data_IF_886406769010
#
_entry.id   IF_886406769010
#
_cell.length_a   1.000
_cell.length_b   1.000
_cell.length_c   1.000
_cell.angle_alpha   90.00
_cell.angle_beta   90.00
_cell.angle_gamma   90.00
#
_symmetry.space_group_name_H-M   'P 1'
#
loop_
_entity.id
_entity.type
_entity.pdbx_description
1 polymer ?
#
# COMPACT_ATOMS: atom_id res chain seq x y z
N UNK A 1 -47.59 11.52 -58.52
CA UNK A 1 -46.17 10.29 -58.56
C UNK A 1 -45.00 11.33 -57.91
N UNK A 2 -44.97 12.57 -58.31
CA UNK A 2 -43.58 13.10 -57.81
C UNK A 2 -43.05 13.20 -55.88
N UNK A 3 -44.06 13.07 -55.26
CA UNK A 3 -43.68 13.21 -53.91
C UNK A 3 -43.26 11.86 -53.16
N UNK A 4 -42.80 10.69 -53.49
CA UNK A 4 -42.42 9.95 -53.12
C UNK A 4 -41.30 9.50 -53.42
N UNK A 5 -40.55 9.62 -54.84
CA UNK A 5 -38.82 9.97 -54.66
C UNK A 5 -38.23 10.70 -53.73
N UNK A 6 -38.93 11.73 -53.53
CA UNK A 6 -38.15 13.15 -52.91
C UNK A 6 -38.44 12.22 -51.38
N UNK A 7 -39.11 12.01 -50.55
CA UNK A 7 -39.44 11.52 -49.22
C UNK A 7 -38.51 10.32 -49.26
N UNK A 8 -38.32 9.45 -49.67
CA UNK A 8 -37.01 7.67 -50.07
C UNK A 8 -35.72 8.70 -49.61
N UNK A 9 -35.38 10.05 -50.69
CA UNK A 9 -34.51 10.33 -50.62
C UNK A 9 -33.77 11.08 -49.16
N UNK A 10 -34.53 11.54 -48.86
CA UNK A 10 -34.69 12.35 -47.09
C UNK A 10 -34.40 11.65 -46.18
N UNK A 11 -35.23 10.24 -46.70
CA UNK A 11 -35.16 9.44 -45.28
C UNK A 11 -33.76 8.13 -45.44
N UNK A 12 -33.42 8.49 -46.77
CA UNK A 12 -31.88 7.55 -46.56
C UNK A 12 -30.38 8.25 -46.37
N UNK A 13 -30.56 9.91 -46.48
CA UNK A 13 -29.37 10.66 -46.57
C UNK A 13 -29.55 10.75 -44.95
N UNK A 14 -31.17 11.04 -44.08
CA UNK A 14 -31.49 11.43 -42.59
C UNK A 14 -30.68 9.76 -41.67
N UNK A 15 -30.45 8.90 -42.64
CA UNK A 15 -30.27 7.58 -41.85
C UNK A 15 -28.48 7.42 -42.27
N UNK A 16 -28.18 7.68 -43.52
CA UNK A 16 -26.82 7.87 -43.43
C UNK A 16 -26.36 8.96 -42.50
N UNK A 17 -26.77 9.85 -42.38
CA UNK A 17 -26.38 10.79 -41.12
C UNK A 17 -26.01 10.44 -39.91
N UNK A 18 -27.09 9.59 -39.50
CA UNK A 18 -27.38 8.95 -37.82
C UNK A 18 -26.39 7.82 -38.48
N UNK A 19 -26.23 7.34 -39.01
CA UNK A 19 -24.82 5.85 -38.44
C UNK A 19 -23.65 6.76 -39.21
N UNK A 20 -23.66 8.00 -39.38
CA UNK A 20 -22.63 8.78 -39.53
C UNK A 20 -21.94 9.70 -38.53
N UNK A 21 -23.30 10.56 -37.65
CA UNK A 21 -23.50 10.69 -36.13
C UNK A 21 -22.84 9.65 -35.37
N UNK A 22 -23.58 8.64 -35.22
CA UNK A 22 -23.41 7.29 -34.60
C UNK A 22 -22.21 6.88 -34.80
N UNK A 23 -21.03 6.34 -35.76
CA UNK A 23 -19.80 6.24 -35.82
C UNK A 23 -18.55 7.15 -35.08
N UNK A 24 -19.16 8.19 -35.42
CA UNK A 24 -18.29 9.26 -34.49
C UNK A 24 -18.26 9.70 -33.24
N UNK A 25 -19.47 9.45 -32.60
CA UNK A 25 -19.89 9.25 -31.16
C UNK A 25 -19.04 8.02 -30.67
N UNK A 26 -18.93 6.87 -31.10
CA UNK A 26 -18.54 5.44 -30.61
C UNK A 26 -16.92 5.66 -30.40
N UNK A 27 -16.15 6.02 -32.16
CA UNK A 27 -14.71 6.33 -31.58
C UNK A 27 -13.83 6.59 -30.60
N UNK A 28 -14.28 7.64 -29.79
CA UNK A 28 -13.96 8.40 -28.61
C UNK A 28 -14.44 7.38 -27.51
N UNK A 29 -14.71 6.34 -26.91
CA UNK A 29 -15.21 6.32 -26.04
C UNK A 29 -14.20 4.76 -26.01
N UNK A 30 -14.16 4.01 -27.50
CA UNK A 30 -13.72 3.04 -27.40
C UNK A 30 -11.95 3.02 -27.98
N UNK A 31 -11.35 4.23 -27.78
CA UNK A 31 -9.87 4.02 -27.38
C UNK A 31 -9.27 4.71 -26.39
N UNK A 32 -10.23 4.37 -24.98
CA UNK A 32 -9.45 4.45 -23.77
C UNK A 32 -8.38 3.56 -23.81
N UNK A 33 -7.47 3.37 -23.18
CA UNK A 33 -6.37 2.55 -23.47
C UNK A 33 -6.57 1.97 -21.53
N UNK A 34 -7.04 1.12 -21.57
CA UNK A 34 -7.31 0.42 -20.08
C UNK A 34 -5.95 1.00 -19.06
N UNK A 35 -6.58 1.14 -17.64
CA UNK A 35 -5.09 1.94 -17.21
C UNK A 35 -5.14 0.21 -16.50
N UNK A 36 -3.86 0.38 -15.99
CA UNK A 36 -2.86 -1.00 -15.95
C UNK A 36 -3.57 -1.92 -14.60
N UNK A 37 -4.46 -1.49 -13.60
CA UNK A 37 -5.14 -2.09 -13.06
C UNK A 37 -6.97 -2.12 -13.02
N UNK A 38 -6.58 -1.70 -14.05
CA UNK A 38 -8.58 -1.66 -14.23
C UNK A 38 -9.43 -3.04 -13.73
N UNK A 39 -10.23 -2.93 -13.16
CA UNK A 39 -10.82 -4.13 -12.38
C UNK A 39 -10.48 -4.72 -11.19
N UNK A 40 -9.31 -3.99 -10.97
CA UNK A 40 -8.69 -4.85 -9.51
C UNK A 40 -9.12 -3.80 -8.44
N UNK A 41 -9.31 -5.01 -7.29
CA UNK A 41 -9.24 -4.62 -5.75
C UNK A 41 -8.27 -4.16 -5.26
N UNK A 42 -7.66 -2.96 -4.43
CA UNK A 42 -6.44 -3.01 -3.76
C UNK A 42 -6.80 -2.39 -2.63
N UNK A 43 -6.06 -3.62 -1.00
CA UNK A 43 -6.96 -2.89 -0.27
C UNK A 43 -5.30 -2.52 0.93
N UNK A 44 -5.31 -1.21 0.89
CA UNK A 44 -3.93 -0.63 1.47
C UNK A 44 -4.42 -0.63 3.00
N UNK A 45 -3.60 -0.74 4.04
CA UNK A 45 -3.50 -1.29 5.13
C UNK A 45 -2.14 -0.89 5.79
N UNK A 46 -2.19 -0.66 7.11
CA UNK A 46 -0.92 -0.27 8.22
C UNK A 46 -1.50 0.90 8.96
N UNK A 47 -0.63 1.83 9.21
CA UNK A 47 -1.37 2.85 10.16
C UNK A 47 -1.64 4.41 9.40
N UNK A 48 -1.20 5.23 9.78
CA UNK A 48 -2.04 6.36 9.10
C UNK A 48 -1.41 6.88 8.02
N UNK A 49 -0.37 6.03 7.46
CA UNK A 49 0.10 6.68 6.32
C UNK A 49 -0.81 5.93 5.32
N UNK A 50 -1.47 5.05 5.38
CA UNK A 50 -2.50 4.37 4.57
C UNK A 50 -3.95 4.36 4.99
N UNK A 51 -4.30 5.60 5.79
CA UNK A 51 -5.60 6.28 5.92
C UNK A 51 -6.22 6.92 5.27
N UNK A 52 -7.23 7.55 4.87
CA UNK A 52 -7.79 8.10 4.40
C UNK A 52 -7.84 9.70 4.96
N UNK A 53 -7.40 9.76 6.47
CA UNK A 53 -7.15 10.93 7.48
C UNK A 53 -6.28 11.51 7.08
N UNK A 54 -5.38 11.06 6.72
CA UNK A 54 -3.85 11.72 6.66
C UNK A 54 -3.36 12.14 4.77
N UNK A 55 -3.63 11.23 3.90
CA UNK A 55 -3.20 11.04 2.82
C UNK A 55 -4.13 11.46 1.80
N UNK A 56 -3.55 11.75 0.00
CA UNK A 56 -4.65 11.45 -0.96
C UNK A 56 -3.96 9.94 -1.57
N UNK A 57 -3.82 9.01 -0.83
CA UNK A 57 -2.90 7.38 -1.29
C UNK A 57 -3.89 7.18 -1.71
N UNK A 58 -5.24 6.54 -1.85
CA UNK A 58 -6.21 5.97 -2.54
C UNK A 58 -6.82 6.71 -3.40
N UNK A 59 -7.26 8.06 -3.40
CA UNK A 59 -7.11 8.67 -5.01
C UNK A 59 -6.51 8.62 -5.49
N UNK A 60 -5.10 8.87 -5.31
CA UNK A 60 -3.66 8.76 -6.32
C UNK A 60 -3.60 7.50 -7.16
N UNK A 61 -3.54 6.31 -5.91
CA UNK A 61 -3.63 5.06 -6.94
C UNK A 61 -4.76 4.89 -7.77
N UNK A 62 -5.94 4.59 -7.70
CA UNK A 62 -6.67 4.87 -8.38
C UNK A 62 -7.08 5.70 -9.60
N UNK A 63 -6.70 6.95 -9.65
CA UNK A 63 -6.23 8.09 -10.66
C UNK A 63 -5.44 7.03 -11.36
N UNK A 64 -3.83 6.48 -10.81
CA UNK A 64 -3.02 6.05 -11.66
C UNK A 64 -3.29 4.67 -12.55
N UNK A 65 -3.95 4.02 -11.53
CA UNK A 65 -3.75 2.48 -11.41
C UNK A 65 -5.24 2.18 -12.04
N UNK A 66 -6.06 2.89 -12.45
CA UNK A 66 -7.54 2.01 -12.25
C UNK A 66 -8.22 1.58 -11.70
N UNK A 67 -7.38 1.03 -11.04
CA UNK A 67 -8.21 -0.02 -9.24
C UNK A 67 -9.47 1.11 -8.40
N UNK A 68 -9.78 -0.02 -8.16
CA UNK A 68 -10.38 0.40 -6.38
C UNK A 68 -9.81 0.18 -5.32
N UNK A 69 -9.33 1.30 -5.14
CA UNK A 69 -8.81 1.17 -3.61
C UNK A 69 -9.70 1.24 -2.53
N UNK A 70 -9.42 0.36 -1.28
CA UNK A 70 -9.91 0.77 0.03
C UNK A 70 -9.06 0.78 1.26
N UNK A 71 -9.34 1.90 1.68
CA UNK A 71 -8.15 2.04 2.81
C UNK A 71 -8.63 1.30 4.27
N UNK A 72 -7.79 0.85 4.59
CA UNK A 72 -7.88 0.22 6.15
C UNK A 72 -6.61 0.32 6.87
N UNK A 73 -5.71 1.41 7.34
CA UNK A 73 -5.25 2.33 7.74
C UNK A 73 -5.70 2.49 9.08
N UNK A 74 -5.09 2.41 10.06
CA UNK A 74 -5.09 2.41 11.51
C UNK A 74 -4.58 3.76 12.64
N UNK A 75 -4.40 4.93 11.71
CA UNK A 75 -4.10 5.69 12.37
C UNK A 75 -3.40 6.30 13.95
N UNK A 76 -1.87 6.10 14.07
CA UNK A 76 -1.50 6.44 15.79
C UNK A 76 -0.95 4.45 15.89
N UNK A 77 -1.19 3.77 15.00
CA UNK A 77 -1.55 2.64 15.98
C UNK A 77 0.15 1.70 15.10
N UNK A 78 0.45 1.03 16.18
CA UNK A 78 1.80 0.33 16.09
C UNK A 78 1.91 -1.01 15.25
N UNK A 79 2.66 -1.87 14.79
CA UNK A 79 3.05 -3.03 14.36
C UNK A 79 2.44 -4.05 15.23
N UNK A 80 2.45 -3.97 16.51
CA UNK A 80 1.44 -4.85 17.79
C UNK A 80 -0.09 -4.50 17.67
N UNK A 81 -0.35 -3.39 17.09
CA UNK A 81 -1.84 -3.35 17.31
C UNK A 81 -2.29 -3.95 15.60
N UNK A 82 -1.64 -3.82 14.44
CA UNK A 82 -2.22 -4.52 13.43
C UNK A 82 -1.42 -5.80 13.45
N UNK A 83 -0.97 -6.23 14.26
CA UNK A 83 -0.71 -8.08 14.47
C UNK A 83 -1.89 -8.68 15.29
N UNK A 84 -2.76 -7.58 15.81
CA UNK A 84 -3.98 -7.96 16.63
C UNK A 84 -4.77 -8.67 16.16
N UNK A 85 -5.83 -9.64 16.79
CA UNK A 85 -6.73 -10.65 16.20
C UNK A 85 -8.19 -9.67 16.28
N UNK A 86 -8.35 -8.40 16.42
CA UNK A 86 -8.75 -7.39 16.42
C UNK A 86 -8.87 -6.81 14.65
N UNK A 87 -7.52 -6.32 14.44
CA UNK A 87 -7.49 -5.75 13.19
C UNK A 87 -7.52 -6.80 12.10
N UNK A 88 -6.42 -8.01 12.59
CA UNK A 88 -6.08 -8.81 11.24
C UNK A 88 -7.48 -9.70 10.83
N UNK A 89 -8.75 -9.90 12.25
CA UNK A 89 -10.27 -10.10 11.50
C UNK A 89 -10.73 -9.03 10.55
N UNK A 90 -10.36 -7.88 11.24
CA UNK A 90 -11.43 -6.90 9.90
C UNK A 90 -10.77 -7.02 8.77
N UNK A 91 -9.36 -6.70 8.38
CA UNK A 91 -8.78 -7.32 7.42
C UNK A 91 -8.98 -8.36 6.76
N UNK A 92 -8.87 -9.51 7.24
CA UNK A 92 -9.69 -10.90 6.37
C UNK A 92 -10.44 -11.26 6.02
N UNK A 93 -11.61 -10.10 6.27
CA UNK A 93 -12.74 -9.81 5.97
C UNK A 93 -13.32 -9.17 4.68
N UNK A 94 -12.20 -8.29 4.23
CA UNK A 94 -12.06 -7.81 3.40
C UNK A 94 -12.31 -8.27 1.83
N UNK A 95 -13.03 -8.06 0.89
CA UNK A 95 -12.75 -8.59 -0.45
C UNK A 95 -11.65 -7.75 -1.40
N UNK A 96 -10.47 -8.21 -1.41
CA UNK A 96 -9.04 -7.55 -2.57
C UNK A 96 -8.65 -8.96 -3.22
N UNK A 97 -8.22 -8.58 -4.52
CA UNK A 97 -6.94 -8.70 -5.12
C UNK A 97 -4.98 -8.76 -5.16
N UNK A 98 -4.98 -7.46 -4.24
CA UNK A 98 -3.76 -6.94 -3.64
C UNK A 98 -4.44 -6.67 -1.80
N UNK A 99 -3.62 -6.84 -1.34
CA UNK A 99 -3.04 -6.16 0.11
C UNK A 99 -1.77 -5.37 0.44
N UNK A 100 -1.79 -4.18 -0.09
CA UNK A 100 -0.43 -2.94 0.27
C UNK A 100 -0.40 -2.64 2.03
N UNK A 101 0.49 -3.49 2.45
CA UNK A 101 1.07 -3.15 3.97
C UNK A 101 2.20 -2.32 4.23
N UNK A 102 1.87 -1.20 4.49
CA UNK A 102 2.99 -0.05 5.45
C UNK A 102 2.77 0.24 7.07
N UNK A 103 3.60 -0.45 7.10
CA UNK A 103 3.52 -0.50 9.04
C UNK A 103 4.82 -0.02 9.48
N UNK A 104 5.06 0.70 10.58
CA UNK A 104 6.54 0.78 11.36
C UNK A 104 6.32 2.28 11.78
N UNK A 105 5.51 3.45 10.96
CA UNK A 105 5.54 4.68 11.14
C UNK A 105 5.57 5.44 12.96
N UNK A 106 4.86 3.98 13.65
CA UNK A 106 4.85 4.52 14.82
C UNK A 106 5.62 3.86 16.30
N UNK A 107 6.46 2.84 15.41
CA UNK A 107 7.37 2.22 16.74
C UNK A 107 8.65 3.08 16.24
N UNK A 108 9.26 2.79 16.93
CA UNK A 108 10.57 3.82 17.14
C UNK A 108 11.79 3.07 16.79
N UNK A 109 12.02 1.77 16.43
CA UNK A 109 12.80 1.03 15.77
C UNK A 109 14.20 1.08 16.94
N UNK A 110 14.36 1.44 18.00
CA UNK A 110 15.23 1.69 18.86
C UNK A 110 16.17 -0.10 18.81
N UNK A 111 16.89 -0.02 19.59
CA UNK A 111 18.44 -0.96 19.56
C UNK A 111 16.99 -1.97 20.54
N UNK A 112 17.22 -3.06 20.54
CA UNK A 112 16.33 -3.86 21.71
C UNK A 112 14.59 -3.75 21.15
N UNK A 113 14.60 -3.29 20.44
CA UNK A 113 13.08 -3.25 20.19
C UNK A 113 12.47 -4.08 18.83
N UNK A 114 13.52 -4.06 18.34
CA UNK A 114 13.37 -4.60 16.40
C UNK A 114 13.15 -6.31 16.28
N UNK A 115 14.16 -6.94 17.32
CA UNK A 115 14.45 -8.34 17.32
C UNK A 115 15.07 -8.65 15.80
N UNK A 116 15.30 -10.08 15.91
CA UNK A 116 15.84 -11.21 14.29
C UNK A 116 15.02 -12.57 14.90
N UNK A 117 14.75 -12.93 14.17
CA UNK A 117 14.51 -14.73 14.16
C UNK A 117 15.97 -15.60 13.55
N UNK A 118 17.49 -14.50 13.04
CA UNK A 118 18.40 -15.10 13.12
C UNK A 118 19.78 -14.78 13.57
N UNK A 119 20.22 -15.73 14.68
CA UNK A 119 21.05 -15.05 15.18
C UNK A 119 22.91 -14.91 14.37
N UNK A 120 22.43 -15.49 13.02
CA UNK A 120 23.57 -14.47 11.95
C UNK A 120 23.73 -13.90 11.33
N UNK A 121 21.97 -13.02 11.79
CA UNK A 121 22.28 -11.65 10.76
C UNK A 121 22.54 -10.43 11.27
N UNK A 122 22.44 -9.16 10.03
CA UNK A 122 22.54 -7.99 10.63
C UNK A 122 22.09 -7.43 11.59
N UNK A 123 21.05 -7.52 11.65
CA UNK A 123 20.19 -7.17 13.07
C UNK A 123 20.54 -7.81 14.56
N UNK A 124 21.15 -9.12 14.60
CA UNK A 124 21.85 -9.87 15.69
C UNK A 124 23.44 -9.34 15.95
N UNK A 125 24.33 -8.81 14.85
CA UNK A 125 25.12 -8.12 14.89
C UNK A 125 25.13 -6.73 15.44
N UNK A 126 23.70 -5.96 15.37
CA UNK A 126 23.86 -4.70 15.73
C UNK A 126 22.93 -4.60 17.37
N UNK A 127 23.10 -5.76 17.86
CA UNK A 127 22.53 -6.34 19.05
C UNK A 127 20.87 -6.20 19.35
N UNK A 128 20.11 -6.98 18.66
CA UNK A 128 18.63 -7.07 18.21
C UNK A 128 19.04 -8.54 19.06
N UNK A 129 18.00 -8.67 20.25
CA UNK A 129 17.52 -10.13 20.46
C UNK A 129 17.31 -11.00 19.41
N UNK A 130 17.97 -12.03 19.68
CA UNK A 130 16.85 -13.43 18.56
C UNK A 130 15.59 -13.75 19.68
N UNK A 131 14.31 -13.91 18.75
CA UNK A 131 13.44 -13.96 19.37
C UNK A 131 12.54 -15.19 18.73
N UNK A 132 11.59 -15.73 19.47
CA UNK A 132 10.90 -17.02 18.84
C UNK A 132 9.58 -16.44 18.46
N UNK A 133 9.24 -17.16 17.04
CA UNK A 133 7.48 -16.91 16.79
C UNK A 133 6.99 -17.06 17.49
N UNK A 134 5.76 -16.04 17.37
CA UNK A 134 4.60 -16.37 18.56
C UNK A 134 3.45 -17.20 17.77
N UNK A 135 2.62 -17.39 18.90
CA UNK A 135 1.49 -18.49 18.41
C UNK A 135 0.25 -17.75 17.90
N UNK A 136 -0.02 -18.55 16.68
CA UNK A 136 -0.93 -17.99 15.86
C UNK A 136 -2.71 -18.03 16.45
N UNK A 137 -2.17 -19.23 17.44
CA UNK A 137 -4.09 -19.63 17.87
C UNK A 137 -3.90 -19.04 18.90
N UNK A 138 -3.02 -18.21 19.44
CA UNK A 138 -3.96 -17.09 20.54
C UNK A 138 -3.55 -15.70 20.18
N UNK A 139 -4.17 -14.51 20.58
CA UNK A 139 -4.04 -13.13 20.80
C UNK A 139 -2.74 -12.04 20.59
N UNK A 140 -1.93 -11.72 19.58
CA UNK A 140 -0.40 -11.62 19.41
C UNK A 140 -0.17 -11.51 20.55
N UNK A 141 0.93 -11.50 21.13
CA UNK A 141 1.56 -11.28 22.50
C UNK A 141 2.70 -11.32 22.34
N UNK A 142 3.69 -10.97 21.38
CA UNK A 142 5.26 -10.89 20.68
C UNK A 142 5.50 -9.50 21.77
N UNK A 143 6.82 -8.98 21.73
CA UNK A 143 7.27 -7.78 22.24
C UNK A 143 8.40 -7.49 21.52
N UNK A 144 8.31 -7.88 20.37
CA UNK A 144 9.05 -6.60 19.10
C UNK A 144 8.55 -6.66 17.88
N UNK A 145 9.28 -5.69 17.15
CA UNK A 145 8.81 -5.50 15.94
C UNK A 145 8.31 -6.52 14.84
N UNK A 146 9.75 -7.08 14.74
CA UNK A 146 9.92 -8.11 13.61
C UNK A 146 8.71 -9.66 14.17
N UNK A 147 8.40 -9.74 15.60
CA UNK A 147 7.22 -10.91 15.88
C UNK A 147 6.12 -10.38 15.38
N UNK A 148 5.89 -8.67 15.28
CA UNK A 148 4.36 -8.56 15.37
C UNK A 148 4.22 -8.63 13.51
N UNK A 149 5.24 -8.32 12.74
CA UNK A 149 5.18 -8.17 11.11
C UNK A 149 4.90 -9.80 10.66
N UNK A 150 5.87 -10.91 11.45
CA UNK A 150 6.11 -12.18 10.83
C UNK A 150 4.55 -12.65 11.56
N UNK A 151 3.54 -12.38 12.39
CA UNK A 151 2.93 -12.64 12.67
C UNK A 151 1.42 -12.16 12.02
N UNK A 152 1.75 -11.44 11.60
CA UNK A 152 0.72 -10.35 10.28
C UNK A 152 1.01 -11.10 9.18
N UNK A 153 2.08 -11.70 8.35
CA UNK A 153 2.18 -12.37 7.24
C UNK A 153 1.32 -13.81 7.75
N UNK A 154 2.20 -14.25 8.57
CA UNK A 154 1.99 -15.98 8.70
C UNK A 154 0.19 -16.09 9.18
N UNK A 155 -0.57 -15.33 9.77
CA UNK A 155 -2.06 -14.96 10.18
C UNK A 155 -2.73 -14.56 8.91
N UNK A 156 -2.38 -14.11 7.73
CA UNK A 156 -2.57 -13.70 6.44
C UNK A 156 -2.56 -14.57 5.19
N UNK A 157 -1.62 -15.43 5.48
CA UNK A 157 -0.93 -16.89 4.60
C UNK A 157 -1.84 -17.65 5.10
N UNK A 158 -1.80 -17.95 6.57
CA UNK A 158 -2.60 -19.31 7.16
C UNK A 158 -4.12 -19.14 6.63
N UNK A 159 -4.51 -17.94 6.18
CA UNK A 159 -6.25 -18.07 5.96
C UNK A 159 -6.31 -17.62 4.21
N UNK A 160 -5.13 -18.26 3.76
CA UNK A 160 -5.30 -17.86 1.71
C UNK A 160 -6.66 -18.81 1.30
N UNK A 161 -6.91 -19.63 1.97
CA UNK A 161 -7.82 -20.36 1.43
C UNK A 161 -9.14 -19.74 1.80
N UNK A 162 -9.59 -19.32 2.83
CA UNK A 162 -10.78 -18.62 3.30
C UNK A 162 -10.72 -17.15 2.51
N UNK A 163 -9.81 -16.25 2.11
CA UNK A 163 -9.62 -15.37 1.05
C UNK A 163 -9.81 -15.93 -0.02
N UNK A 164 -9.48 -16.98 -0.73
CA UNK A 164 -9.37 -17.20 -1.86
C UNK A 164 -10.89 -17.71 -2.24
N UNK A 165 -11.57 -18.17 -1.16
CA UNK A 165 -13.08 -17.88 -1.18
C UNK A 165 -13.81 -16.63 -1.27
N UNK A 166 -13.75 -16.03 -0.60
CA UNK A 166 -14.09 -14.43 -0.49
C UNK A 166 -14.29 -13.79 -1.62
N UNK A 167 -13.06 -14.00 -2.27
CA UNK A 167 -12.58 -13.38 -3.69
C UNK A 167 -12.73 -14.03 -4.98
N UNK A 168 -14.05 -14.59 -4.96
CA UNK A 168 -14.18 -15.66 -5.98
C UNK A 168 -13.13 -16.81 -6.66
N UNK A 169 -12.34 -17.18 -5.58
CA UNK A 169 -11.24 -18.64 -6.36
C UNK A 169 -10.51 -17.97 -6.35
N UNK A 170 -9.38 -16.39 -6.46
CA UNK A 170 -8.23 -15.70 -6.53
C UNK A 170 -8.26 -15.48 -5.22
N UNK A 171 -6.62 -16.13 -5.20
CA UNK A 171 -6.04 -15.88 -3.78
C UNK A 171 -5.29 -14.55 -4.32
N UNK A 172 -5.63 -13.75 -2.77
CA UNK A 172 -5.17 -12.15 -2.75
C UNK A 172 -3.59 -12.33 -2.81
N UNK A 173 -3.03 -11.15 -3.33
CA UNK A 173 -1.36 -11.17 -3.21
C UNK A 173 -1.71 -10.07 -1.87
N UNK A 174 -0.58 -10.33 -0.90
CA UNK A 174 -0.05 -9.54 -0.23
C UNK A 174 1.36 -9.08 -0.39
N UNK A 175 1.71 -7.53 -0.35
CA UNK A 175 2.65 -6.62 -0.85
C UNK A 175 2.94 -6.42 0.42
N UNK A 176 4.22 -6.47 1.27
CA UNK A 176 4.47 -5.76 2.22
C UNK A 176 5.76 -4.74 2.19
N UNK A 177 5.29 -3.83 2.35
CA UNK A 177 6.27 -2.31 2.16
C UNK A 177 7.07 -2.17 2.97
N UNK A 178 8.79 -1.72 2.83
CA UNK A 178 9.62 -1.65 3.93
C UNK A 178 9.17 -0.11 4.64
N UNK A 179 9.37 0.37 5.75
CA UNK A 179 9.00 1.50 6.41
C UNK A 179 9.96 2.91 6.01
N UNK A 180 9.04 3.75 5.46
CA UNK A 180 9.57 5.11 4.82
C UNK A 180 10.73 5.75 5.73
N UNK A 181 11.81 6.29 5.85
CA UNK A 181 12.38 7.55 6.39
C UNK A 181 11.35 8.65 7.29
N UNK A 182 11.32 9.45 8.22
CA UNK A 182 10.96 10.08 9.09
C UNK A 182 11.20 10.88 9.94
N UNK A 183 11.13 12.19 9.76
CA UNK A 183 11.77 13.22 11.13
C UNK A 183 10.26 13.24 12.27
N UNK A 184 10.35 13.35 13.42
CA UNK A 184 9.59 13.19 14.61
C UNK A 184 9.93 13.47 16.07
N UNK A 185 9.40 14.79 16.46
CA UNK A 185 9.95 14.85 17.74
C UNK A 185 10.45 15.83 17.73
N UNK A 186 11.85 15.55 17.27
CA UNK A 186 13.30 16.06 17.31
C UNK A 186 14.53 15.01 16.59
N UNK A 187 15.76 15.65 16.09
CA UNK A 187 16.56 15.08 14.95
C UNK A 187 17.43 13.89 16.11
N UNK A 188 17.07 14.04 17.17
CA UNK A 188 17.32 13.43 18.44
C UNK A 188 16.88 12.42 18.55
N UNK A 189 15.80 11.95 18.28
CA UNK A 189 14.69 11.16 18.93
C UNK A 189 14.86 9.85 18.07
N UNK A 190 14.41 8.43 18.55
CA UNK A 190 14.14 7.18 18.12
C UNK A 190 13.67 7.13 16.52
N UNK A 191 12.79 8.08 16.28
CA UNK A 191 12.03 7.99 14.95
C UNK A 191 12.35 8.60 13.84
N UNK A 192 13.57 9.78 14.28
CA UNK A 192 13.96 10.72 13.08
C UNK A 192 15.89 9.71 12.81
N UNK A 193 16.45 8.73 13.44
CA UNK A 193 17.45 8.48 13.55
C UNK A 193 17.34 7.53 12.23
N UNK A 194 18.12 7.88 11.25
CA UNK A 194 18.51 6.24 10.38
C UNK A 194 18.76 5.06 10.25
N UNK A 195 19.55 4.53 11.35
CA UNK A 195 19.71 3.40 11.66
C UNK A 195 18.68 2.74 11.98
N UNK A 196 18.02 3.48 12.65
CA UNK A 196 16.69 2.77 13.30
C UNK A 196 15.25 2.41 12.51
N UNK A 197 15.33 3.31 11.26
CA UNK A 197 14.46 2.82 9.91
C UNK A 197 15.42 1.73 9.44
N UNK A 198 16.98 1.34 8.91
CA UNK A 198 17.20 0.62 8.62
C UNK A 198 17.31 -0.75 9.77
N UNK A 199 17.15 -0.73 10.65
CA UNK A 199 16.37 -1.70 11.61
C UNK A 199 15.34 -2.43 10.63
N UNK A 200 14.52 -1.62 11.12
CA UNK A 200 13.05 -1.47 10.57
C UNK A 200 12.53 -2.62 9.52
N UNK A 201 13.44 -1.61 8.19
CA UNK A 201 14.02 -2.10 7.33
C UNK A 201 14.23 -3.34 6.58
N UNK A 202 15.49 -3.99 7.60
CA UNK A 202 15.85 -5.49 7.53
C UNK A 202 15.00 -6.17 8.32
N UNK A 203 14.58 -6.17 9.24
CA UNK A 203 13.36 -7.06 10.03
C UNK A 203 11.93 -7.10 8.86
N UNK A 204 11.58 -6.31 8.63
CA UNK A 204 10.78 -6.90 7.15
C UNK A 204 11.03 -6.77 6.50
N UNK A 205 12.52 -6.80 5.84
CA UNK A 205 12.75 -7.95 4.54
C UNK A 205 13.01 -9.45 5.39
N UNK A 206 13.34 -9.60 6.27
CA UNK A 206 13.95 -11.06 7.31
C UNK A 206 12.18 -11.49 6.98
N UNK A 207 11.54 -10.79 7.44
CA UNK A 207 10.34 -11.29 7.26
C UNK A 207 9.71 -11.72 6.16
N UNK A 208 9.69 -10.97 5.05
CA UNK A 208 9.26 -11.28 3.80
C UNK A 208 10.07 -12.39 3.41
N UNK A 209 11.27 -12.51 3.39
CA UNK A 209 11.75 -13.78 2.80
C UNK A 209 11.39 -14.86 3.80
N UNK A 210 11.53 -15.08 5.00
CA UNK A 210 11.18 -16.14 5.59
C UNK A 210 9.67 -16.91 5.66
N UNK A 211 8.82 -15.65 4.82
CA UNK A 211 7.70 -16.40 4.89
C UNK A 211 7.83 -16.33 3.06
N UNK A 212 7.98 -15.92 2.66
CA UNK A 212 7.32 -15.89 0.95
C UNK A 212 7.02 -15.30 0.59
N UNK A 213 6.54 -13.75 1.25
CA UNK A 213 6.01 -12.63 1.14
C UNK A 213 6.47 -11.43 -0.19
N UNK A 214 5.48 -11.01 -1.10
CA UNK A 214 6.31 -10.08 -1.77
C UNK A 214 6.68 -8.90 -0.79
N UNK A 215 8.16 -8.20 -1.38
CA UNK A 215 8.44 -7.06 -0.52
C UNK A 215 8.39 -6.41 -1.65
N UNK A 216 8.29 -4.91 -0.92
CA UNK A 216 8.62 -3.84 -1.65
C UNK A 216 9.85 -3.04 -0.92
N UNK A 217 10.65 -2.17 -1.34
CA UNK A 217 11.73 -1.96 -0.53
C UNK A 217 11.44 0.15 -0.93
N UNK A 218 10.54 0.18 -0.34
CA UNK A 218 9.96 1.71 -0.03
C UNK A 218 11.19 2.36 0.21
N UNK A 219 11.76 1.94 1.00
CA UNK A 219 12.84 2.96 1.78
C UNK A 219 13.97 3.46 1.04
N UNK A 220 14.36 2.11 0.49
CA UNK A 220 15.62 2.51 -0.72
C UNK A 220 15.02 3.24 -1.98
N UNK A 221 14.04 2.89 -2.86
CA UNK A 221 13.46 3.22 -4.16
C UNK A 221 12.89 4.55 -3.93
N UNK A 222 12.15 4.66 -2.68
CA UNK A 222 12.03 6.71 -2.76
C UNK A 222 13.15 7.30 -3.13
N UNK A 223 14.11 6.79 -2.13
CA UNK A 223 15.33 7.89 -1.51
C UNK A 223 15.14 8.78 -0.83
N UNK A 224 13.99 9.37 -0.41
CA UNK A 224 13.70 10.28 -0.07
C UNK A 224 14.91 11.07 1.50
N UNK A 225 15.09 12.26 0.99
CA UNK A 225 16.12 13.07 2.16
C UNK A 225 15.32 13.47 2.94
N UNK A 226 15.22 13.15 4.16
CA UNK A 226 14.95 13.29 5.52
C UNK A 226 15.45 14.83 5.71
N UNK A 227 17.19 15.24 5.24
CA UNK A 227 17.48 16.51 5.99
C UNK A 227 16.70 17.94 5.25
N UNK A 228 15.94 17.31 4.40
CA UNK A 228 15.17 18.60 3.16
C UNK A 228 13.38 18.45 3.79
N UNK A 229 13.13 17.48 4.98
CA UNK A 229 11.95 17.25 5.49
C UNK A 229 12.05 17.79 6.77
N UNK A 230 10.19 18.57 6.90
CA UNK A 230 9.79 19.36 7.94
C UNK A 230 9.86 18.18 9.02
N UNK A 231 10.10 18.50 10.12
CA UNK A 231 9.82 17.78 11.55
C UNK A 231 8.16 17.87 11.78
N UNK A 232 8.12 16.23 12.40
CA UNK A 232 6.47 16.13 12.95
C UNK A 232 6.61 16.72 14.68
N UNK A 233 6.40 17.73 15.01
CA UNK A 233 6.22 17.81 16.51
C UNK A 233 5.12 17.51 17.19
N UNK A 234 3.83 17.95 16.14
CA UNK A 234 2.60 17.82 16.75
C UNK A 234 1.69 17.44 15.69
N UNK A 235 0.22 16.86 16.14
CA UNK A 235 -0.89 16.61 15.17
C UNK A 235 -1.34 17.34 13.85
N UNK A 236 -1.16 18.85 14.56
CA UNK A 236 -1.99 20.38 14.23
C UNK A 236 -0.83 20.95 12.94
N UNK A 237 -0.05 19.97 13.32
CA UNK A 237 1.30 20.44 11.89
C UNK A 237 0.88 19.86 10.35
N UNK A 238 0.20 18.67 10.29
CA UNK A 238 -0.64 17.83 9.16
C UNK A 238 -1.31 19.02 8.11
N UNK A 239 -1.40 19.83 8.90
CA UNK A 239 -1.94 20.67 7.51
C UNK A 239 -1.57 21.78 6.51
N UNK A 240 -0.05 21.61 6.25
CA UNK A 240 0.76 22.30 5.96
C UNK A 240 1.70 21.74 4.71
N UNK A 241 1.79 21.38 3.19
CA UNK A 241 2.53 20.87 2.51
C UNK A 241 3.72 21.35 2.81
N UNK A 242 4.53 21.14 3.89
CA UNK A 242 6.02 21.85 3.57
C UNK A 242 7.55 21.54 3.16
N UNK A 243 7.09 20.16 2.89
CA UNK A 243 8.31 19.79 2.75
C UNK A 243 8.25 19.57 0.79
N UNK A 244 9.60 18.23 0.55
CA UNK A 244 9.29 18.13 -0.42
C UNK A 244 8.37 16.85 -1.22
N UNK A 245 8.87 16.09 -0.04
CA UNK A 245 7.94 14.99 -0.58
C UNK A 245 6.72 14.17 1.20
N UNK A 246 6.53 15.10 2.10
CA UNK A 246 6.25 15.06 3.40
C UNK A 246 5.28 16.58 3.67
N UNK A 247 3.96 16.26 4.64
CA UNK A 247 3.56 17.08 4.85
C UNK A 247 3.75 17.64 6.20
N UNK A 248 4.63 16.86 6.62
CA UNK A 248 4.67 17.20 8.26
C UNK A 248 6.71 16.37 8.77
N UNK A 249 6.89 15.66 8.17
CA UNK A 249 8.19 14.77 8.00
C UNK A 249 7.89 13.23 8.69
N UNK A 250 6.60 13.02 8.30
CA UNK A 250 5.57 11.90 8.80
C UNK A 250 5.02 10.96 7.71
N UNK A 251 4.51 11.90 7.46
CA UNK A 251 2.85 12.15 6.36
C UNK A 251 3.73 11.91 5.05
N UNK A 252 3.38 11.17 3.95
CA UNK A 252 3.77 11.42 2.81
C UNK A 252 3.07 12.97 1.86
N UNK A 253 3.36 13.83 1.77
CA UNK A 253 2.37 14.88 0.84
C UNK A 253 1.88 14.24 -0.56
N UNK A 254 1.56 14.84 -1.48
CA UNK A 254 0.95 14.62 -2.80
C UNK A 254 1.90 13.93 -3.72
N UNK A 255 3.16 14.60 -3.43
CA UNK A 255 4.72 14.26 -4.37
C UNK A 255 4.49 13.22 -3.61
N UNK A 256 5.29 12.69 -2.38
CA UNK A 256 5.55 11.80 -2.11
C UNK A 256 4.37 10.20 -2.40
N UNK A 257 3.67 10.64 -2.25
CA UNK A 257 2.16 9.92 -2.72
C UNK A 257 1.97 9.27 -4.00
N UNK A 258 2.92 10.55 -4.93
CA UNK A 258 2.49 9.76 -6.23
C UNK A 258 3.64 8.96 -6.84
N UNK A 259 4.93 9.39 -6.34
CA UNK A 259 6.09 8.34 -5.55
C UNK A 259 5.96 7.14 -5.28
N UNK A 260 5.67 7.06 -4.23
CA UNK A 260 5.12 5.49 -3.62
C UNK A 260 4.17 4.77 -5.09
N UNK A 261 3.29 5.26 -4.88
CA UNK A 261 2.33 4.59 -5.75
C UNK A 261 2.87 4.09 -7.09
N UNK A 262 3.81 4.74 -7.60
CA UNK A 262 4.16 4.32 -8.95
C UNK A 262 4.88 3.07 -8.69
N UNK A 263 5.87 2.52 -7.81
CA UNK A 263 6.39 1.51 -7.37
C UNK A 263 5.30 0.10 -7.02
N UNK A 264 4.60 0.63 -6.72
CA UNK A 264 3.18 -0.64 -5.56
C UNK A 264 2.75 -0.59 -7.20
N UNK A 265 2.48 -0.10 -8.30
CA UNK A 265 1.89 -0.14 -9.28
C UNK A 265 2.75 -0.88 -10.13
N UNK A 266 4.23 -0.85 -10.09
CA UNK A 266 4.82 -1.53 -10.62
C UNK A 266 4.81 -2.75 -9.96
N UNK A 267 5.25 -2.83 -8.67
CA UNK A 267 4.96 -3.83 -8.63
C UNK A 267 3.74 -5.01 -8.05
N UNK A 268 2.78 -4.75 -8.34
CA UNK A 268 1.32 -5.39 -8.50
C UNK A 268 1.37 -5.99 -9.69
N UNK A 269 1.73 -5.20 -11.01
CA UNK A 269 1.80 -5.61 -12.22
C UNK A 269 3.17 -7.01 -12.33
N UNK A 270 3.88 -6.53 -11.87
CA UNK A 270 5.39 -8.10 -11.86
C UNK A 270 4.24 -9.06 -11.24
N UNK A 271 3.90 -8.85 -9.51
CA UNK A 271 3.22 -10.35 -9.32
C UNK A 271 2.10 -10.52 -10.10
N UNK A 272 1.01 -9.78 -10.66
CA UNK A 272 0.23 -10.12 -11.70
C UNK A 272 0.04 -10.77 -13.11
N UNK A 273 1.59 -10.84 -13.54
CA UNK A 273 2.38 -11.46 -14.78
C UNK A 273 2.09 -12.93 -14.46
N UNK A 274 1.55 -13.59 -15.77
CA UNK A 274 1.72 -15.14 -16.02
C UNK A 274 3.04 -15.40 -15.78
N UNK A 275 3.47 -16.20 -15.01
CA UNK A 275 4.59 -17.02 -14.63
C UNK A 275 5.06 -18.27 -15.03
#
# INVERSE_FOLDING_TARGET
MKNRKTRRRILVAAAAAAVAAGVILLPGQLMRKPLPLEGVTVLLTGDSRSSDDYTFYRETLEKKAGCRAVTAGASGKTAAYNASDEYMSFILNQQHDFSIWLVGGNDDGSPGTVGTFDAGSVLAAQGEAVVNETDLSADYNGTTFIQAIDHIMRKYLGENERLRNLNGGKTPVMIFCTDLPQQRNSADSAWSRPENWERKRLAIQECCEKNGVSCLDLYSLCGFNMADEPMFTEPTDMIHDRGIYYMDGLHPNSRGIDVITDYEIQKMLEENSPK
#
